data_IF_508309015428
#
_entry.id   IF_508309015428
#
_cell.length_a   1.000
_cell.length_b   1.000
_cell.length_c   1.000
_cell.angle_alpha   90.00
_cell.angle_beta   90.00
_cell.angle_gamma   90.00
#
_symmetry.space_group_name_H-M   'P 1'
#
loop_
_entity.id
_entity.type
_entity.pdbx_description
1 polymer ?
#
# COMPACT_ATOMS: atom_id res chain seq x y z
N UNK A 1 6.77 20.88 11.28
CA UNK A 1 5.44 20.52 11.30
C UNK A 1 4.90 19.84 11.58
N UNK A 2 3.73 19.87 12.87
CA UNK A 2 3.17 19.33 13.29
C UNK A 2 1.79 19.95 13.73
N UNK A 3 0.81 19.71 13.39
CA UNK A 3 -0.66 20.83 13.44
C UNK A 3 -1.85 20.39 12.98
N UNK A 4 -2.22 19.37 13.81
CA UNK A 4 -3.87 18.90 13.95
C UNK A 4 -3.57 18.20 15.49
N UNK A 5 -4.80 18.56 16.46
CA UNK A 5 -5.09 18.55 17.15
C UNK A 5 -5.48 16.88 17.73
N UNK A 6 -4.65 16.30 18.45
CA UNK A 6 -5.28 14.93 19.27
C UNK A 6 -3.84 13.78 18.96
N UNK A 7 -2.71 14.12 18.58
CA UNK A 7 -2.00 13.08 18.54
C UNK A 7 -2.13 12.08 17.58
N UNK A 8 -2.56 12.31 16.42
CA UNK A 8 -2.84 10.87 15.92
C UNK A 8 -2.24 10.76 14.56
N UNK A 9 -2.58 9.69 14.40
CA UNK A 9 -1.58 9.31 12.96
C UNK A 9 -2.60 9.71 11.87
N UNK A 10 -2.14 9.56 10.94
CA UNK A 10 -2.67 10.39 9.31
C UNK A 10 -2.90 9.48 8.91
N UNK A 11 -4.84 10.08 8.54
CA UNK A 11 -5.47 9.15 7.69
C UNK A 11 -4.71 9.15 6.38
N UNK A 12 -4.44 7.85 5.94
CA UNK A 12 -3.65 7.75 4.27
C UNK A 12 -4.48 6.61 3.68
N UNK A 13 -4.01 6.94 2.19
CA UNK A 13 -4.02 5.45 1.56
C UNK A 13 -3.20 5.63 0.06
N UNK A 14 -2.88 3.91 -0.42
CA UNK A 14 -2.32 4.27 -1.88
C UNK A 14 -2.91 4.02 -2.61
N UNK A 15 -3.37 3.98 -3.67
CA UNK A 15 -3.91 3.21 -4.57
C UNK A 15 -2.89 2.66 -6.24
N UNK A 16 -2.78 1.26 -6.27
CA UNK A 16 -1.90 0.94 -6.74
C UNK A 16 -2.67 -0.38 -7.54
N UNK A 17 -1.84 -1.34 -8.40
CA UNK A 17 -1.97 -2.47 -9.49
C UNK A 17 -3.11 -2.60 -10.77
N UNK A 18 -2.75 -1.06 -11.53
CA UNK A 18 -2.79 -1.10 -13.37
C UNK A 18 -1.22 -0.63 -13.55
N UNK A 19 -0.29 -0.45 -13.04
CA UNK A 19 1.02 -0.35 -13.72
C UNK A 19 1.73 -2.13 -13.88
N UNK A 20 1.92 -2.00 -15.34
CA UNK A 20 2.76 -3.20 -15.62
C UNK A 20 4.29 -3.21 -16.18
N UNK A 21 4.46 -1.64 -16.04
CA UNK A 21 6.10 -1.58 -15.39
C UNK A 21 7.02 -1.90 -15.08
N UNK A 22 8.24 -2.38 -15.35
CA UNK A 22 9.21 -3.22 -14.69
C UNK A 22 9.45 -2.68 -12.64
N UNK A 23 9.54 -1.19 -13.16
CA UNK A 23 8.98 -0.34 -11.55
C UNK A 23 8.27 -0.34 -11.06
N UNK A 24 7.22 -0.38 -11.71
CA UNK A 24 5.67 -0.32 -11.30
C UNK A 24 5.43 -1.69 -10.04
N UNK A 25 6.01 -3.03 -11.01
CA UNK A 25 5.87 -4.25 -10.47
C UNK A 25 6.66 -3.92 -9.37
N UNK A 26 8.01 -3.63 -9.19
CA UNK A 26 8.83 -3.44 -8.38
C UNK A 26 8.10 -3.02 -7.08
N UNK A 27 7.56 -1.66 -7.22
CA UNK A 27 7.19 -1.00 -6.00
C UNK A 27 5.77 -1.98 -5.49
N UNK A 28 5.07 -2.18 -6.46
CA UNK A 28 3.81 -3.36 -5.67
C UNK A 28 4.47 -4.42 -5.24
N UNK A 29 5.70 -5.05 -5.48
CA UNK A 29 5.91 -6.19 -4.89
C UNK A 29 6.72 -5.68 -3.54
N UNK A 30 7.63 -4.49 -3.28
CA UNK A 30 7.81 -4.26 -2.06
C UNK A 30 7.39 -3.55 -1.18
N UNK A 31 6.10 -3.44 -1.59
CA UNK A 31 4.92 -2.58 -1.07
C UNK A 31 4.30 -4.12 0.13
N UNK A 32 3.40 -4.91 -0.96
CA UNK A 32 2.96 -5.86 -0.42
C UNK A 32 3.89 -6.70 0.63
N UNK A 33 5.11 -6.76 0.26
CA UNK A 33 6.07 -7.71 1.11
C UNK A 33 6.36 -6.74 2.39
N UNK A 34 6.52 -5.53 2.39
CA UNK A 34 6.43 -4.51 4.13
C UNK A 34 4.85 -4.80 4.41
N UNK A 35 4.42 -5.26 4.06
CA UNK A 35 2.86 -5.18 4.43
C UNK A 35 2.63 -6.41 4.85
N UNK A 36 3.19 -7.51 4.65
CA UNK A 36 3.26 -8.94 5.32
C UNK A 36 4.24 -8.60 6.66
N UNK A 37 5.49 -7.83 6.54
CA UNK A 37 6.36 -7.59 7.43
C UNK A 37 5.85 -7.45 8.47
N UNK A 38 4.61 -6.06 8.65
CA UNK A 38 3.92 -5.60 9.42
C UNK A 38 4.81 -4.68 10.07
N UNK A 39 4.47 -3.93 10.60
CA UNK A 39 5.26 -2.72 11.53
C UNK A 39 5.54 -3.21 12.94
N UNK A 40 6.73 -2.47 13.46
CA UNK A 40 7.28 -3.55 14.54
C UNK A 40 7.67 -3.98 14.84
N UNK A 41 7.08 -5.18 15.99
CA UNK A 41 7.00 -6.28 16.03
C UNK A 41 5.94 -7.60 15.38
N UNK A 42 5.88 -7.03 13.73
CA UNK A 42 5.07 -7.86 12.77
C UNK A 42 3.38 -7.29 13.03
N UNK A 43 3.45 -6.46 13.57
CA UNK A 43 1.65 -5.79 14.11
C UNK A 43 1.35 -5.53 12.03
N UNK A 44 -0.18 -5.85 12.67
CA UNK A 44 -1.06 -4.89 10.84
C UNK A 44 -0.97 -3.25 11.27
N UNK A 45 -0.59 -2.74 10.22
CA UNK A 45 -0.47 -1.65 10.02
C UNK A 45 -2.16 -1.19 9.21
N UNK A 46 -2.71 -0.15 10.50
CA UNK A 46 -3.21 0.55 10.36
C UNK A 46 -3.66 1.38 8.95
N UNK A 47 -2.71 2.07 8.53
CA UNK A 47 -2.42 2.64 7.68
C UNK A 47 -1.18 2.95 7.32
N UNK A 48 -1.13 2.67 5.74
CA UNK A 48 -1.94 3.43 4.66
C UNK A 48 -2.63 2.56 4.29
N UNK A 49 -3.82 2.49 4.26
CA UNK A 49 -5.15 1.86 3.40
C UNK A 49 -4.83 1.60 2.52
N UNK A 50 -4.60 0.28 2.14
CA UNK A 50 -4.05 -0.21 0.43
C UNK A 50 -5.90 -0.38 -0.36
N UNK A 51 -5.35 0.12 -1.32
CA UNK A 51 -6.67 -0.53 -2.33
C UNK A 51 -6.21 -0.63 -3.87
N UNK A 52 -6.45 -2.04 -4.15
CA UNK A 52 -5.76 -2.94 -5.08
C UNK A 52 -6.89 -2.62 -6.20
N UNK A 53 -6.44 -2.08 -7.27
CA UNK A 53 -7.23 -1.94 -8.54
C UNK A 53 -7.46 -2.75 -9.55
N UNK A 54 -8.43 -4.18 -9.38
CA UNK A 54 -8.40 -4.71 -10.12
C UNK A 54 -9.19 -4.63 -11.57
N UNK A 55 -8.37 -4.41 -12.76
CA UNK A 55 -8.64 -5.02 -14.06
C UNK A 55 -8.13 -6.07 -14.84
N UNK A 56 -9.13 -6.59 -15.23
CA UNK A 56 -9.39 -8.06 -16.66
C UNK A 56 -7.93 -7.71 -17.51
N UNK A 57 -7.08 -8.50 -17.71
CA UNK A 57 -5.90 -8.39 -18.56
C UNK A 57 -4.49 -7.49 -18.40
N UNK A 58 -4.85 -7.29 -17.04
CA UNK A 58 -3.46 -6.47 -16.51
C UNK A 58 -2.79 -6.87 -15.26
N UNK A 59 -4.29 -7.31 -14.35
CA UNK A 59 -4.05 -7.45 -12.38
C UNK A 59 -5.30 -8.62 -12.01
N UNK A 60 -6.03 -8.95 -13.13
CA UNK A 60 -7.07 -10.03 -12.96
C UNK A 60 -6.89 -10.62 -14.40
N UNK A 61 -7.46 -12.20 -14.41
CA UNK A 61 -6.64 -13.10 -15.61
C UNK A 61 -5.87 -12.17 -16.81
N UNK A 62 -4.89 -12.05 -16.35
CA UNK A 62 -3.26 -11.47 -17.19
C UNK A 62 -3.50 -11.99 -18.41
#
# INVERSE_FOLDING_TARGET
>A
IHSRGGNQVVFSSINYGTDTSAEGRCIIRELLRSTYEGVGNGSTAIFPIQIWKKKRGVSYLP
#
